data_IF_118852258990
#
_entry.id   IF_118852258990
#
_cell.length_a   1.000
_cell.length_b   1.000
_cell.length_c   1.000
_cell.angle_alpha   90.00
_cell.angle_beta   90.00
_cell.angle_gamma   90.00
#
_symmetry.space_group_name_H-M   'P 1'
#
loop_
_entity.id
_entity.type
_entity.pdbx_description
1 polymer ?
#
# COMPACT_ATOMS: atom_id res chain seq x y z
N UNK A 1 11.42 6.39 18.54
CA UNK A 1 12.04 6.77 19.94
C UNK A 1 11.35 6.74 21.32
N UNK A 2 10.25 7.82 21.51
CA UNK A 2 9.47 7.63 22.51
C UNK A 2 9.07 5.50 22.81
N UNK A 3 8.89 4.87 21.81
CA UNK A 3 8.43 3.05 22.39
C UNK A 3 10.01 3.02 23.08
N UNK A 4 11.05 3.68 22.27
CA UNK A 4 12.07 2.92 23.12
C UNK A 4 12.77 3.66 24.49
N UNK A 5 12.37 4.67 24.48
CA UNK A 5 12.34 5.39 25.67
C UNK A 5 11.32 4.90 26.90
N UNK A 6 10.06 4.22 26.91
CA UNK A 6 8.96 3.51 27.16
C UNK A 6 9.40 2.13 27.53
N UNK A 7 10.73 1.87 27.43
CA UNK A 7 10.89 0.43 27.32
C UNK A 7 11.01 -1.03 26.41
N UNK A 8 10.15 -0.57 25.03
CA UNK A 8 10.31 -1.11 24.23
C UNK A 8 11.63 -1.30 23.53
N UNK A 9 12.35 -2.76 23.79
CA UNK A 9 13.84 -3.04 23.23
C UNK A 9 14.35 -3.15 21.71
N UNK A 10 12.61 -3.81 21.15
CA UNK A 10 12.97 -3.83 19.44
C UNK A 10 11.46 -2.71 18.91
N UNK A 11 11.52 -2.04 17.83
CA UNK A 11 10.76 -1.70 17.47
C UNK A 11 10.69 -2.24 15.58
N UNK A 12 9.71 -2.74 15.23
CA UNK A 12 9.55 -2.34 13.56
C UNK A 12 8.54 -1.58 13.15
N UNK A 13 9.36 -0.97 11.67
CA UNK A 13 8.36 0.11 10.88
C UNK A 13 8.12 -0.23 9.79
N UNK A 14 6.73 -0.71 9.80
CA UNK A 14 6.25 -1.27 8.28
C UNK A 14 6.04 0.05 7.72
N UNK A 15 6.51 0.60 6.56
CA UNK A 15 5.94 1.50 6.24
C UNK A 15 5.12 1.28 4.19
N UNK A 16 4.20 1.54 4.12
CA UNK A 16 3.27 1.16 2.58
C UNK A 16 3.29 2.38 2.25
N UNK A 17 4.00 3.17 2.69
CA UNK A 17 3.30 4.19 1.59
C UNK A 17 4.38 4.41 0.41
N UNK A 18 3.74 4.65 -0.63
CA UNK A 18 4.53 4.31 -2.14
C UNK A 18 5.85 5.29 -2.33
N UNK A 19 5.98 6.14 -1.55
CA UNK A 19 7.69 6.72 -1.65
C UNK A 19 8.18 6.15 -0.48
N UNK A 20 9.62 6.62 -0.70
CA UNK A 20 11.04 5.57 0.40
C UNK A 20 10.62 6.65 1.39
N UNK A 21 10.19 5.95 2.72
CA UNK A 21 10.56 6.53 4.13
C UNK A 21 11.60 6.48 4.75
N UNK A 22 12.93 7.67 3.79
CA UNK A 22 13.96 7.82 4.06
C UNK A 22 14.33 8.45 4.85
N UNK A 23 13.43 9.48 5.49
CA UNK A 23 14.12 10.10 6.95
C UNK A 23 13.53 8.86 7.93
N UNK A 24 12.97 7.96 8.17
CA UNK A 24 12.64 6.84 8.81
C UNK A 24 14.79 6.24 8.67
N UNK A 25 14.18 5.86 7.72
CA UNK A 25 15.60 5.04 7.56
C UNK A 25 16.88 5.95 7.78
N UNK A 26 16.96 7.13 7.39
CA UNK A 26 18.02 8.03 8.03
C UNK A 26 18.25 7.89 9.06
N UNK A 27 17.13 8.27 9.91
CA UNK A 27 17.28 8.27 11.84
C UNK A 27 17.30 7.32 12.44
N UNK A 28 17.32 5.81 11.49
CA UNK A 28 17.57 4.86 12.36
C UNK A 28 18.71 3.92 11.66
N UNK A 29 19.37 4.29 10.61
CA UNK A 29 20.38 3.77 9.83
C UNK A 29 21.58 2.85 11.03
N UNK A 30 21.53 3.24 11.86
CA UNK A 30 22.84 2.91 12.95
C UNK A 30 22.42 1.97 13.52
N UNK A 31 20.93 1.79 13.91
CA UNK A 31 20.13 1.29 15.30
C UNK A 31 20.13 0.09 14.79
N UNK A 32 20.23 -1.22 15.37
CA UNK A 32 19.86 -2.50 15.04
C UNK A 32 18.26 -2.50 16.64
N UNK A 33 17.94 -1.58 17.33
CA UNK A 33 17.08 -1.71 18.10
C UNK A 33 15.53 -1.05 17.12
N UNK A 34 15.58 -0.84 16.28
CA UNK A 34 14.58 -0.25 15.19
C UNK A 34 15.09 -0.82 13.72
N UNK A 35 13.62 -2.17 13.29
CA UNK A 35 14.11 -2.92 12.30
C UNK A 35 12.96 -1.49 11.27
N UNK A 36 13.91 -1.01 9.93
CA UNK A 36 13.07 -0.05 9.44
C UNK A 36 12.63 -0.78 8.13
N UNK A 37 11.63 -1.01 7.49
CA UNK A 37 10.92 -1.98 6.37
C UNK A 37 10.11 -0.89 5.16
N UNK A 38 10.42 -0.29 4.27
CA UNK A 38 9.94 0.16 3.42
C UNK A 38 9.52 -0.31 1.75
N UNK A 39 8.20 -0.21 1.88
CA UNK A 39 7.72 -0.63 0.38
C UNK A 39 6.88 0.09 -0.73
N UNK A 40 7.91 0.72 -1.59
CA UNK A 40 7.65 2.21 -2.37
C UNK A 40 8.15 1.78 -3.83
N UNK A 41 7.51 2.90 -4.74
CA UNK A 41 8.17 2.48 -6.05
C UNK A 41 9.26 2.68 -6.56
N UNK A 42 9.81 2.09 -7.34
CA UNK A 42 11.21 2.31 -7.91
C UNK A 42 11.42 4.12 -8.49
N UNK A 43 11.70 4.85 -7.68
CA UNK A 43 11.72 6.32 -8.16
C UNK A 43 13.34 7.05 -7.81
N UNK A 44 13.73 5.83 -7.14
CA UNK A 44 15.17 6.83 -7.10
C UNK A 44 16.00 7.68 -6.07
N UNK A 45 16.03 8.62 -6.76
CA UNK A 45 16.32 10.34 -5.10
C UNK A 45 15.77 11.15 -5.99
N UNK A 46 15.12 11.73 -4.88
CA UNK A 46 14.51 13.03 -5.59
C UNK A 46 15.30 14.28 -5.28
N UNK A 47 16.87 14.50 -5.59
CA UNK A 47 17.61 14.98 -5.66
C UNK A 47 18.25 15.46 -4.64
N UNK A 48 19.06 16.51 -4.44
CA UNK A 48 20.25 17.16 -3.55
C UNK A 48 19.90 17.15 -2.20
N UNK A 49 18.45 17.31 -1.68
CA UNK A 49 17.89 17.16 -0.20
C UNK A 49 17.42 15.83 -0.03
N UNK A 50 17.00 15.06 -0.92
CA UNK A 50 17.03 13.62 -0.60
C UNK A 50 17.54 12.58 -1.33
N UNK A 51 19.18 12.20 -0.91
CA UNK A 51 20.01 11.70 -2.19
C UNK A 51 19.72 10.61 -1.75
N UNK A 52 19.53 9.61 -1.05
CA UNK A 52 18.82 8.25 -0.67
C UNK A 52 17.73 7.54 -1.95
N UNK A 53 18.19 6.78 -2.36
CA UNK A 53 17.60 6.09 -3.76
C UNK A 53 16.58 4.99 -3.50
N UNK A 54 16.70 4.54 -2.12
CA UNK A 54 15.40 3.70 -1.59
C UNK A 54 16.14 2.42 -2.17
N UNK A 55 17.23 1.64 -2.81
CA UNK A 55 17.47 1.18 -2.92
C UNK A 55 17.97 -0.46 -2.58
N UNK A 56 17.75 -1.39 -2.77
CA UNK A 56 17.98 -2.78 -2.27
C UNK A 56 19.33 -3.06 -1.39
N UNK A 57 20.59 -1.93 -2.04
CA UNK A 57 21.53 -2.26 -1.23
C UNK A 57 21.89 -0.80 -0.18
N UNK A 58 21.13 -0.15 0.41
CA UNK A 58 21.07 0.48 1.39
C UNK A 58 20.34 -0.41 2.83
N UNK A 59 21.57 -0.89 3.21
CA UNK A 59 21.30 -1.37 4.30
C UNK A 59 21.46 -1.11 5.98
N UNK A 60 21.37 -0.04 5.61
CA UNK A 60 22.45 0.49 7.24
C UNK A 60 23.85 0.64 7.41
N UNK A 61 24.10 1.15 8.32
CA UNK A 61 25.59 1.15 8.99
C UNK A 61 25.78 0.97 10.33
N UNK A 62 27.19 0.19 10.22
CA UNK A 62 27.86 -0.44 11.50
C UNK A 62 27.02 -1.02 12.28
N UNK A 63 26.50 -1.00 13.93
CA UNK A 63 25.49 -1.79 14.43
C UNK A 63 23.81 -1.84 14.06
N UNK A 64 23.62 -0.71 12.96
CA UNK A 64 22.01 -0.81 12.19
C UNK A 64 22.47 -1.79 11.21
N UNK A 65 23.42 -2.20 10.17
CA UNK A 65 23.56 -3.15 9.25
C UNK A 65 22.82 -4.27 9.11
N UNK A 66 22.33 -4.41 8.28
CA UNK A 66 20.44 -5.25 8.23
C UNK A 66 19.61 -5.19 8.88
N UNK A 67 19.55 -4.00 9.88
CA UNK A 67 18.27 -3.12 10.02
C UNK A 67 17.47 -1.97 9.41
N UNK A 68 17.82 -2.15 8.31
CA UNK A 68 17.14 -1.29 6.93
C UNK A 68 17.01 -1.75 6.01
N UNK A 69 15.41 -2.22 5.05
CA UNK A 69 15.05 -2.82 4.52
C UNK A 69 14.17 -2.19 3.15
N UNK A 70 14.83 -1.53 2.08
CA UNK A 70 14.04 -1.35 1.00
C UNK A 70 13.49 -2.55 0.42
N UNK A 71 12.36 -2.01 -0.14
CA UNK A 71 11.75 -3.20 -1.08
C UNK A 71 11.10 -2.31 -2.37
N UNK A 72 11.76 -2.03 -3.47
CA UNK A 72 11.78 -0.92 -4.34
C UNK A 72 10.80 -2.10 -5.31
N UNK A 73 9.38 -1.62 -5.64
CA UNK A 73 8.57 -2.44 -6.60
C UNK A 73 8.52 -1.95 -7.88
N UNK A 74 8.16 -2.84 -8.58
CA UNK A 74 8.51 -2.38 -10.14
C UNK A 74 6.76 -1.27 -10.15
N UNK A 75 6.71 -0.66 -11.14
CA UNK A 75 5.50 0.28 -11.60
C UNK A 75 4.22 -0.67 -11.58
N UNK A 76 2.95 -0.51 -11.61
CA UNK A 76 1.97 -1.61 -11.90
C UNK A 76 1.95 -2.89 -10.78
N UNK A 77 2.79 -2.83 -9.77
CA UNK A 77 2.50 -3.50 -8.71
C UNK A 77 1.46 -3.22 -8.37
N UNK A 78 0.38 -4.37 -8.15
CA UNK A 78 -0.97 -4.67 -7.74
C UNK A 78 -1.19 -5.34 -6.62
N UNK A 79 -2.42 -5.74 -5.97
CA UNK A 79 -2.49 -6.20 -4.82
C UNK A 79 -1.78 -7.68 -4.34
N UNK A 80 -1.71 -8.58 -5.12
CA UNK A 80 -0.99 -10.04 -5.26
C UNK A 80 0.50 -9.67 -5.61
N UNK A 81 0.92 -8.53 -5.72
CA UNK A 81 2.78 -8.44 -6.23
C UNK A 81 2.93 -7.84 -4.68
N UNK A 82 2.14 -6.44 -3.77
CA UNK A 82 2.37 -6.57 -2.49
C UNK A 82 2.22 -7.72 -1.18
N UNK A 83 0.83 -8.29 -1.44
CA UNK A 83 0.96 -9.33 -0.79
C UNK A 83 2.03 -10.69 -0.83
N UNK A 84 2.64 -10.72 -2.02
CA UNK A 84 4.16 -11.34 -1.84
C UNK A 84 4.98 -11.12 -1.44
N UNK A 85 5.31 -9.57 -1.90
CA UNK A 85 6.74 -9.32 -1.01
C UNK A 85 6.14 -8.99 0.53
N UNK A 86 5.15 -9.15 1.12
CA UNK A 86 4.57 -8.89 2.24
C UNK A 86 4.90 -10.14 3.19
N UNK A 87 4.56 -11.44 2.37
CA UNK A 87 4.68 -12.46 2.49
C UNK A 87 6.11 -13.28 2.58
N UNK A 88 6.84 -13.12 1.10
CA UNK A 88 8.27 -13.07 1.34
C UNK A 88 9.68 -12.29 1.91
N UNK A 89 8.86 -11.65 2.00
CA UNK A 89 10.46 -10.41 2.88
C UNK A 89 10.09 -9.74 3.62
N UNK A 90 8.70 -9.16 4.40
CA UNK A 90 8.37 -8.39 5.54
C UNK A 90 7.86 -9.46 6.44
N UNK A 91 7.22 -10.70 5.97
CA UNK A 91 7.15 -11.34 6.76
C UNK A 91 8.02 -11.77 8.17
N UNK A 92 9.09 -12.46 7.12
CA UNK A 92 10.37 -13.27 7.52
C UNK A 92 11.10 -12.58 8.32
N UNK A 93 11.33 -11.24 7.44
CA UNK A 93 11.99 -10.41 8.69
C UNK A 93 11.99 -10.05 9.98
N UNK A 94 10.17 -9.83 9.93
CA UNK A 94 9.52 -9.44 11.25
C UNK A 94 9.55 -10.71 12.01
N UNK A 95 9.52 -11.60 11.71
CA UNK A 95 9.80 -13.07 12.70
C UNK A 95 10.96 -13.30 12.87
N UNK A 96 11.83 -12.49 12.30
CA UNK A 96 13.52 -12.93 12.85
C UNK A 96 13.79 -11.48 13.08
N UNK A 97 13.29 -10.61 13.46
CA UNK A 97 13.26 -9.65 14.42
C UNK A 97 12.39 -9.65 15.80
N UNK A 98 11.65 -10.30 15.65
CA UNK A 98 10.33 -10.27 16.88
C UNK A 98 10.43 -8.98 18.09
N UNK A 99 9.87 -8.22 16.97
CA UNK A 99 9.70 -6.79 17.49
C UNK A 99 8.67 -6.83 18.74
N UNK A 100 8.98 -6.05 19.39
CA UNK A 100 8.22 -5.94 20.67
C UNK A 100 7.46 -4.63 20.54
N UNK A 101 6.81 -3.84 19.84
CA UNK A 101 5.99 -3.15 19.00
C UNK A 101 6.40 -3.00 17.80
N UNK A 102 4.99 -3.03 16.91
CA UNK A 102 4.94 -2.55 15.31
C UNK A 102 4.33 -0.76 15.51
N UNK A 103 4.94 -0.61 14.04
CA UNK A 103 5.01 0.61 13.95
C UNK A 103 4.04 0.39 12.41
N UNK A 104 3.13 0.51 11.59
CA UNK A 104 2.58 0.55 10.64
C UNK A 104 2.47 2.22 9.96
N UNK A 105 3.34 2.27 9.10
CA UNK A 105 3.25 3.54 8.34
C UNK A 105 2.50 3.28 6.69
N UNK A 106 1.08 4.59 7.09
CA UNK A 106 0.51 3.96 5.55
C UNK A 106 -0.30 5.13 5.17
N UNK A 107 0.79 5.12 3.63
CA UNK A 107 0.17 6.02 2.89
C UNK A 107 -0.75 5.30 2.11
N UNK A 108 -1.86 6.14 1.45
CA UNK A 108 -2.86 5.28 0.05
C UNK A 108 -2.53 5.94 -1.12
N UNK A 109 -1.48 6.16 -0.93
CA UNK A 109 -0.44 6.75 -2.39
C UNK A 109 -0.27 5.60 -3.20
N UNK A 110 0.06 4.22 -3.00
CA UNK A 110 -0.08 3.05 -3.67
C UNK A 110 -1.12 2.70 -4.46
N UNK A 111 -2.53 3.29 -4.38
CA UNK A 111 -3.43 3.17 -4.78
C UNK A 111 -3.86 3.49 -6.20
N UNK A 112 -4.33 2.43 -6.92
CA UNK A 112 -4.86 2.54 -8.53
C UNK A 112 -5.02 3.69 -9.01
N UNK A 113 -5.42 4.68 -8.18
CA UNK A 113 -6.13 5.77 -8.62
C UNK A 113 -5.40 6.94 -8.40
N UNK A 114 -4.21 7.15 -7.45
CA UNK A 114 -3.17 7.96 -6.94
C UNK A 114 -2.32 8.53 -7.92
N UNK A 115 -2.33 10.08 -8.18
CA UNK A 115 -1.41 10.67 -9.08
C UNK A 115 0.00 10.51 -8.44
N UNK A 116 0.46 10.80 -7.65
CA UNK A 116 1.68 10.57 -7.29
C UNK A 116 2.72 9.24 -7.00
N UNK A 117 1.60 8.43 -6.86
CA UNK A 117 2.24 6.73 -7.31
C UNK A 117 1.99 6.44 -8.36
N UNK A 118 2.51 5.11 -9.10
CA UNK A 118 2.72 4.33 -9.97
C UNK A 118 2.49 2.89 -9.85
N UNK A 119 1.66 2.74 -8.80
CA UNK A 119 0.81 1.14 -8.15
C UNK A 119 -0.85 0.75 -8.84
N UNK A 120 -0.94 -0.25 -8.09
CA UNK A 120 -2.20 -0.13 -8.94
C UNK A 120 -3.39 -1.01 -7.60
N UNK A 121 -2.50 -0.89 -6.09
CA UNK A 121 -3.71 -1.23 -5.18
C UNK A 121 -4.86 -0.86 -4.79
N UNK A 122 -5.84 -1.90 -4.51
CA UNK A 122 -7.30 -1.59 -3.97
C UNK A 122 -7.51 -1.97 -2.92
N UNK A 123 -8.71 -1.63 -2.25
CA UNK A 123 -9.50 -1.76 -1.03
C UNK A 123 -9.11 -3.22 -0.67
N UNK A 124 -8.78 -4.43 -1.74
CA UNK A 124 -8.59 -5.70 -0.99
C UNK A 124 -7.23 -5.75 -0.44
N UNK A 125 -6.24 -5.29 -1.62
CA UNK A 125 -4.83 -5.27 -1.24
C UNK A 125 -4.85 -4.28 0.28
N UNK A 126 -5.25 -3.63 0.30
CA UNK A 126 -4.80 -2.62 1.77
C UNK A 126 -5.56 -3.43 2.41
N UNK A 127 -6.89 -3.98 2.94
CA UNK A 127 -7.30 -4.81 3.70
C UNK A 127 -5.69 -5.96 4.04
N UNK A 128 -5.52 -6.79 3.39
CA UNK A 128 -5.19 -8.01 3.18
C UNK A 128 -3.28 -7.60 3.87
N UNK A 129 -2.90 -6.20 3.33
CA UNK A 129 -1.12 -5.59 4.19
C UNK A 129 -1.88 -5.73 5.47
N UNK A 130 -2.97 -4.86 5.97
CA UNK A 130 -3.43 -4.77 7.26
C UNK A 130 -3.74 -5.60 7.82
N UNK A 131 -4.48 -6.73 7.29
CA UNK A 131 -3.98 -8.27 8.36
C UNK A 131 -3.00 -8.63 8.46
N UNK A 132 -2.31 -8.81 7.56
CA UNK A 132 -0.45 -9.34 7.64
C UNK A 132 0.06 -8.63 8.77
N UNK A 133 0.05 -7.55 8.77
CA UNK A 133 0.36 -6.99 9.94
C UNK A 133 -0.31 -7.08 11.35
N UNK A 134 -2.04 -7.17 11.24
CA UNK A 134 -2.31 -7.52 12.40
C UNK A 134 -2.03 -8.96 13.47
N UNK A 135 -1.61 -9.57 12.39
CA UNK A 135 -0.76 -11.17 12.42
C UNK A 135 0.31 -11.11 13.35
N UNK A 136 1.09 -9.73 12.74
CA UNK A 136 2.52 -9.69 12.99
C UNK A 136 2.45 -8.92 14.45
N UNK A 137 1.84 -8.29 14.45
CA UNK A 137 1.47 -7.26 16.14
C UNK A 137 1.07 -8.55 17.14
N UNK A 138 0.09 -9.32 16.30
CA UNK A 138 -0.44 -10.12 17.73
C UNK A 138 0.45 -11.24 18.36
N UNK A 139 1.23 -11.79 17.53
CA UNK A 139 2.56 -13.02 17.50
C UNK A 139 3.48 -11.79 17.84
N UNK A 140 4.34 -11.43 17.92
CA UNK A 140 5.54 -10.48 18.18
C UNK A 140 5.34 -9.62 18.84
N UNK A 141 4.48 -8.52 19.01
CA UNK A 141 4.32 -7.29 20.28
C UNK A 141 3.28 -7.11 20.70
N UNK A 142 2.43 -8.49 21.37
CA UNK A 142 1.23 -8.68 21.99
C UNK A 142 -0.16 -7.57 22.03
N UNK A 143 -0.15 -7.22 20.55
CA UNK A 143 -1.10 -6.70 19.94
C UNK A 143 -0.64 -5.18 19.83
N UNK A 144 0.85 -4.87 20.29
CA UNK A 144 0.81 -3.34 20.46
C UNK A 144 1.52 -3.05 19.04
N UNK A 145 0.39 -2.19 18.24
CA UNK A 145 0.28 -1.70 17.25
C UNK A 145 0.17 -0.19 17.13
N UNK A 146 0.61 0.47 16.39
CA UNK A 146 0.69 1.88 16.46
C UNK A 146 0.59 2.39 14.59
N UNK A 147 -0.11 2.67 14.28
CA UNK A 147 -0.77 3.81 12.69
C UNK A 147 -0.44 4.75 12.73
N UNK A 148 0.16 5.07 11.92
CA UNK A 148 0.67 6.53 10.99
C UNK A 148 -0.28 6.61 10.15
N UNK A 149 -0.16 7.69 9.68
CA UNK A 149 -0.90 7.81 8.71
C UNK A 149 0.22 8.97 7.70
N UNK A 150 0.79 8.69 6.27
CA UNK A 150 1.22 9.39 5.55
C UNK A 150 0.37 10.10 3.96
N UNK A 151 1.11 9.71 2.99
CA UNK A 151 0.78 10.36 1.65
C UNK A 151 -1.15 9.58 1.51
N UNK A 152 -1.45 9.85 0.38
CA UNK A 152 -2.18 9.56 -0.28
C UNK A 152 -3.21 10.44 -0.64
N UNK A 153 -3.68 11.08 -1.91
CA UNK A 153 -3.84 12.71 -2.63
C UNK A 153 -4.66 12.29 -3.64
N UNK A 154 -5.35 11.20 -3.81
CA UNK A 154 -6.99 10.53 -4.78
C UNK A 154 -7.67 10.40 -3.16
N UNK A 155 -8.29 12.24 -3.11
CA UNK A 155 -8.95 12.65 -1.91
C UNK A 155 -10.52 11.78 -2.18
N UNK A 156 -11.00 11.00 -2.94
CA UNK A 156 -12.09 9.77 -2.78
C UNK A 156 -11.77 8.78 -2.24
N UNK A 157 -10.86 8.14 -2.59
CA UNK A 157 -10.58 6.47 -3.05
C UNK A 157 -9.10 6.31 -1.85
N UNK A 158 -8.40 7.14 -1.26
CA UNK A 158 -7.46 7.61 -0.61
C UNK A 158 -8.71 6.85 0.77
N UNK A 159 -9.70 7.36 1.01
CA UNK A 159 -10.63 7.51 2.17
C UNK A 159 -11.12 6.05 2.33
N UNK A 160 -11.60 5.30 1.17
CA UNK A 160 -11.69 3.95 1.11
C UNK A 160 -10.66 3.48 0.96
N UNK A 161 -9.35 3.18 1.08
CA UNK A 161 -8.19 2.38 1.44
C UNK A 161 -7.90 2.73 2.33
N UNK A 162 -8.17 3.45 2.93
CA UNK A 162 -7.75 3.74 4.45
C UNK A 162 -8.61 3.20 5.30
N UNK A 163 -9.67 2.76 4.98
CA UNK A 163 -11.00 2.41 5.88
C UNK A 163 -10.69 1.11 5.60
N UNK A 164 -10.10 0.11 4.77
CA UNK A 164 -10.12 -1.27 4.35
C UNK A 164 -8.75 -1.84 4.99
N UNK A 165 -7.74 -0.78 4.99
CA UNK A 165 -6.57 -0.71 5.81
C UNK A 165 -7.06 -1.04 7.04
N UNK A 166 -7.59 0.01 7.79
CA UNK A 166 -8.36 -0.57 9.51
C UNK A 166 -8.86 -1.43 9.55
N UNK A 167 -9.85 -1.85 8.77
CA UNK A 167 -10.77 -3.50 8.65
C UNK A 167 -9.47 -4.69 8.50
N UNK A 168 -8.77 -4.93 7.94
CA UNK A 168 -7.36 -5.65 8.20
C UNK A 168 -7.14 -5.25 9.51
N UNK A 169 -6.56 -4.25 9.69
CA UNK A 169 -5.62 -4.39 10.70
C UNK A 169 -6.51 -4.41 11.96
N UNK A 170 -7.61 -4.03 12.08
CA UNK A 170 -8.68 -4.31 13.80
C UNK A 170 -9.23 -6.05 12.78
N UNK A 171 -8.68 -6.58 12.10
CA UNK A 171 -9.14 -8.10 11.77
C UNK A 171 -10.38 -8.10 11.79
N UNK A 172 -11.15 -7.33 11.27
CA UNK A 172 -13.11 -7.35 11.53
C UNK A 172 -13.72 -8.87 10.93
N UNK A 173 -14.19 -9.28 11.38
CA UNK A 173 -15.11 -10.29 10.86
C UNK A 173 -15.99 -10.70 9.96
N UNK A 174 -16.29 -9.56 9.19
CA UNK A 174 -17.18 -9.12 8.26
C UNK A 174 -16.80 -7.47 7.43
N UNK A 175 -16.68 -7.54 5.97
CA UNK A 175 -16.92 -6.19 5.47
C UNK A 175 -17.85 -5.62 5.79
N UNK A 176 -17.20 -4.00 6.37
CA UNK A 176 -18.05 -2.45 6.31
C UNK A 176 -18.34 -2.29 5.43
N UNK A 177 -17.42 -2.29 3.83
CA UNK A 177 -17.67 -1.53 3.17
C UNK A 177 -17.00 -2.36 1.71
N UNK A 178 -18.34 -2.40 0.65
CA UNK A 178 -17.81 -2.92 -0.68
C UNK A 178 -16.64 -1.81 -1.36
N UNK A 179 -16.00 -2.42 -2.12
CA UNK A 179 -15.15 -1.15 -3.18
C UNK A 179 -15.80 -0.75 -4.15
N UNK A 180 -16.06 0.16 -4.13
CA UNK A 180 -17.12 1.22 -5.52
C UNK A 180 -16.00 1.14 -6.48
N UNK A 181 -15.06 0.92 -6.86
CA UNK A 181 -14.23 1.81 -7.77
C UNK A 181 -12.98 0.99 -8.45
N UNK A 182 -12.53 -0.20 -7.42
CA UNK A 182 -11.42 -1.47 -7.52
C UNK A 182 -11.78 -1.85 -9.19
N UNK A 183 -12.83 -1.96 -9.62
CA UNK A 183 -13.08 -2.71 -10.77
C UNK A 183 -14.44 -1.20 -11.09
N UNK A 184 -13.99 -0.85 -12.39
CA UNK A 184 -15.07 -0.10 -12.99
C UNK A 184 -15.30 -1.28 -13.79
N UNK A 185 -16.69 -2.26 -13.50
CA UNK A 185 -17.19 -2.90 -14.43
C UNK A 185 -17.71 -1.92 -15.31
N UNK A 186 -17.54 -2.42 -16.91
CA UNK A 186 -18.83 -1.43 -18.05
C UNK A 186 -19.88 -2.45 -17.83
N UNK A 187 -20.58 -1.19 -17.52
CA UNK A 187 -22.41 -1.86 -17.80
C UNK A 187 -23.03 -1.50 -19.27
N UNK A 188 -22.26 -2.35 -19.78
CA UNK A 188 -22.39 -2.22 -21.26
C UNK A 188 -24.11 -1.83 -21.41
N UNK A 189 -24.84 -2.66 -20.56
CA UNK A 189 -26.64 -2.65 -21.24
C UNK A 189 -26.72 -0.87 -21.35
N UNK A 190 -26.25 0.32 -20.78
CA UNK A 190 -26.51 1.93 -20.85
C UNK A 190 -25.66 1.66 -22.35
N UNK A 191 -25.31 1.33 -22.77
CA UNK A 191 -24.25 2.24 -24.34
C UNK A 191 -25.58 1.39 -25.18
N UNK A 192 -25.84 0.30 -24.73
CA UNK A 192 -26.08 -0.46 -26.01
C UNK A 192 -27.72 -0.22 -25.90
N UNK A 193 -28.78 -0.13 -25.14
CA UNK A 193 -29.80 0.55 -25.06
C UNK A 193 -30.03 1.74 -26.46
N UNK A 194 -28.94 2.81 -25.84
CA UNK A 194 -28.64 3.75 -26.69
C UNK A 194 -28.15 3.77 -28.02
N UNK A 195 -27.19 2.65 -28.42
CA UNK A 195 -26.95 2.10 -30.18
C UNK A 195 -28.00 1.56 -30.28
N UNK A 196 -29.06 1.08 -29.59
CA UNK A 196 -30.47 0.36 -30.27
C UNK A 196 -31.21 1.00 -30.75
N UNK A 197 -31.04 2.38 -30.01
CA UNK A 197 -32.29 3.89 -30.06
C UNK A 197 -31.64 4.35 -31.35
N UNK A 198 -30.75 4.40 -31.72
CA UNK A 198 -29.82 4.67 -32.53
C UNK A 198 -30.48 4.18 -34.07
N UNK A 199 -30.12 2.80 -34.16
CA UNK A 199 -29.91 1.84 -35.04
C UNK A 199 -31.66 2.11 -35.42
N UNK A 200 -32.52 1.80 -34.82
CA UNK A 200 -33.75 1.98 -35.06
C UNK A 200 -34.75 3.28 -35.55
N UNK A 201 -33.83 4.17 -34.81
CA UNK A 201 -34.08 6.15 -35.82
C UNK A 201 -33.63 6.18 -37.25
N UNK A 202 -32.07 5.22 -37.51
CA UNK A 202 -31.65 5.47 -38.52
C UNK A 202 -32.73 4.65 -39.37
N UNK A 203 -33.23 3.54 -39.08
CA UNK A 203 -33.73 2.41 -40.16
C UNK A 203 -35.09 3.08 -40.29
N UNK A 204 -35.76 3.61 -39.78
CA UNK A 204 -36.97 4.96 -39.81
C UNK A 204 -37.00 5.98 -40.93
N UNK A 205 -35.74 6.62 -40.47
CA UNK A 205 -35.64 7.99 -40.99
C UNK A 205 -34.54 8.23 -42.21
N UNK A 206 -33.31 7.54 -42.21
CA UNK A 206 -32.08 7.77 -42.97
C UNK A 206 -32.52 6.52 -44.01
N UNK A 207 -32.42 7.34 -45.29
CA UNK A 207 -32.87 6.10 -46.37
C UNK A 207 -31.81 5.06 -46.57
N UNK A 208 -30.33 5.51 -46.16
CA UNK A 208 -28.93 4.52 -46.36
C UNK A 208 -29.66 3.28 -45.67
N UNK A 209 -30.01 3.69 -44.60
CA UNK A 209 -30.79 1.70 -43.42
C UNK A 209 -31.95 1.57 -43.71
N UNK A 210 -32.95 2.36 -44.29
CA UNK A 210 -34.16 1.80 -44.61
C UNK A 210 -34.03 0.32 -45.15
N UNK A 211 -35.24 -0.35 -44.85
CA UNK A 211 -35.38 -1.79 -45.72
C UNK A 211 -35.99 -1.91 -47.60
N UNK A 212 -35.32 -1.94 -48.23
CA UNK A 212 -36.05 -1.91 -49.72
C UNK A 212 -37.52 -2.28 -49.73
#
# INVERSE_FOLDING_TARGET
QLALEAGCRRVATIDIDVHYGNGTAEGFYRSDNVLTISLHMNHGSWGPSHPQRGSIDELGEGEGFGFNLNIPLPNGTGDRGYAYAMNEVVVPAVEKFEPSMTVMIIGQDSSAFDPNGRQCLTMDGYREIGQIVHKLADKFSDGRLLIVQEGGYHITYSAYCLHATLEGALDLPHLLLSDPIAYYPEDEALAVKVVDSIKQYWKDTVPLFGED
#
